data_IF_117240681450
#
_entry.id   IF_117240681450
#
_cell.length_a   1.000
_cell.length_b   1.000
_cell.length_c   1.000
_cell.angle_alpha   90.00
_cell.angle_beta   90.00
_cell.angle_gamma   90.00
#
_symmetry.space_group_name_H-M   'P 1'
#
loop_
_entity.id
_entity.type
_entity.pdbx_description
1 polymer ?
#
# COMPACT_ATOMS: atom_id res chain seq x y z
N UNK A 1 -26.11 -20.08 5.02
CA UNK A 1 -26.87 -20.56 6.64
C UNK A 1 -25.40 -20.74 7.58
N UNK A 2 -24.75 -20.67 8.30
CA UNK A 2 -24.07 -19.02 8.48
C UNK A 2 -23.06 -18.37 7.66
N UNK A 3 -23.07 -17.32 7.03
CA UNK A 3 -23.31 -16.19 7.58
C UNK A 3 -22.59 -15.49 8.38
N UNK A 4 -21.27 -15.15 8.24
CA UNK A 4 -20.41 -14.03 8.59
C UNK A 4 -20.32 -14.16 10.14
N UNK A 5 -19.86 -15.30 10.58
CA UNK A 5 -18.96 -15.69 11.85
C UNK A 5 -17.98 -14.67 12.36
N UNK A 6 -17.97 -13.63 12.74
CA UNK A 6 -17.77 -12.60 13.66
C UNK A 6 -15.79 -13.32 14.21
N UNK A 7 -14.98 -13.38 13.09
CA UNK A 7 -13.45 -13.69 13.11
C UNK A 7 -13.02 -13.10 12.56
N UNK A 8 -13.26 -11.83 11.28
CA UNK A 8 -12.79 -11.43 10.35
C UNK A 8 -12.92 -9.34 10.93
N UNK A 9 -13.76 -9.36 11.86
CA UNK A 9 -13.70 -7.75 12.06
C UNK A 9 -12.39 -7.27 12.89
N UNK A 10 -12.05 -8.29 14.35
CA UNK A 10 -11.08 -8.41 14.64
C UNK A 10 -9.32 -8.12 13.81
N UNK A 11 -9.36 -8.84 12.87
CA UNK A 11 -7.89 -9.15 11.98
C UNK A 11 -8.21 -7.51 11.09
N UNK A 12 -9.49 -7.72 10.41
CA UNK A 12 -9.23 -6.08 9.36
C UNK A 12 -9.29 -5.35 9.86
N UNK A 13 -9.72 -4.73 11.40
CA UNK A 13 -9.53 -4.00 11.98
C UNK A 13 -8.28 -3.05 12.67
N UNK A 14 -7.45 -4.43 12.99
CA UNK A 14 -6.23 -4.47 12.87
C UNK A 14 -5.22 -4.04 11.89
N UNK A 15 -5.46 -4.45 10.69
CA UNK A 15 -4.78 -3.94 9.41
C UNK A 15 -5.13 -2.63 9.19
N UNK A 16 -6.56 -2.57 8.96
CA UNK A 16 -6.51 -0.78 9.21
C UNK A 16 -6.19 0.08 9.97
N UNK A 17 -6.18 -0.27 11.58
CA UNK A 17 -5.45 0.44 12.57
C UNK A 17 -3.85 0.44 12.28
N UNK A 18 -3.44 0.04 11.53
CA UNK A 18 -1.76 -0.43 11.40
C UNK A 18 -1.67 0.74 10.13
N UNK A 19 -2.50 0.51 9.24
CA UNK A 19 -2.34 0.94 7.98
C UNK A 19 -2.40 2.45 8.36
N UNK A 20 -3.35 3.02 9.10
CA UNK A 20 -3.57 4.21 9.97
C UNK A 20 -2.53 4.81 10.31
N UNK A 21 -1.55 4.16 11.08
CA UNK A 21 -0.40 4.57 11.78
C UNK A 21 0.59 4.53 11.04
N UNK A 22 0.99 3.81 9.66
CA UNK A 22 1.73 3.90 8.57
C UNK A 22 0.99 5.66 8.13
N UNK A 23 0.09 5.52 7.63
CA UNK A 23 -0.37 6.71 7.03
C UNK A 23 -0.12 7.91 8.09
N UNK A 24 -0.50 8.42 9.28
CA UNK A 24 0.14 8.74 10.36
C UNK A 24 1.53 8.97 10.16
N UNK A 25 2.31 8.26 10.44
CA UNK A 25 4.02 8.14 10.49
C UNK A 25 4.59 8.85 9.06
N UNK A 26 4.23 8.57 8.26
CA UNK A 26 3.90 8.70 6.94
C UNK A 26 4.16 10.79 6.41
N UNK A 27 2.49 11.36 7.41
CA UNK A 27 2.39 12.76 7.26
C UNK A 27 3.65 12.93 8.11
N UNK A 28 3.96 12.59 9.03
CA UNK A 28 4.89 12.91 10.37
C UNK A 28 6.20 13.08 9.41
N UNK A 29 6.70 12.24 8.47
CA UNK A 29 8.21 12.38 7.68
C UNK A 29 7.82 13.47 7.01
N UNK A 30 7.02 14.00 6.23
CA UNK A 30 6.47 15.41 5.73
C UNK A 30 6.60 16.57 6.88
N UNK A 31 5.91 16.28 8.11
CA UNK A 31 5.47 17.61 8.40
C UNK A 31 7.14 18.19 9.04
N UNK A 32 7.93 17.23 9.74
CA UNK A 32 9.08 17.35 10.85
C UNK A 32 10.07 17.26 9.96
N UNK A 33 11.39 17.93 10.31
CA UNK A 33 12.52 17.71 9.65
C UNK A 33 13.20 16.39 10.21
N UNK A 34 13.35 15.50 10.09
CA UNK A 34 13.65 14.16 10.24
C UNK A 34 15.15 14.00 9.76
N UNK A 35 16.33 13.83 10.94
CA UNK A 35 16.75 13.09 10.68
C UNK A 35 17.27 11.78 9.88
N UNK A 36 18.21 11.54 8.67
CA UNK A 36 18.65 10.41 8.48
C UNK A 36 18.37 8.56 8.69
N UNK A 37 18.27 8.85 10.12
CA UNK A 37 18.17 7.67 10.83
C UNK A 37 16.98 7.42 11.20
N UNK A 38 15.78 8.32 11.33
CA UNK A 38 14.48 8.37 11.41
C UNK A 38 13.76 8.29 10.59
N UNK A 39 14.33 8.41 9.37
CA UNK A 39 13.50 7.95 7.92
C UNK A 39 13.92 7.12 7.45
N UNK A 40 15.39 6.55 7.69
CA UNK A 40 15.53 5.15 7.84
C UNK A 40 14.79 3.83 9.02
N UNK A 41 14.62 4.37 9.69
CA UNK A 41 13.97 3.53 11.31
C UNK A 41 11.95 3.66 10.72
N UNK A 42 11.70 4.49 9.93
CA UNK A 42 10.46 4.75 9.17
C UNK A 42 10.29 3.67 7.89
N UNK A 43 11.55 3.36 6.90
CA UNK A 43 11.47 2.66 6.20
C UNK A 43 11.44 1.47 6.23
N UNK A 44 12.14 1.06 7.60
CA UNK A 44 12.06 -0.13 8.01
C UNK A 44 11.16 -0.39 8.61
N UNK A 45 10.26 0.05 9.72
CA UNK A 45 8.91 -0.06 10.08
C UNK A 45 7.65 -0.24 9.25
N UNK A 46 7.88 0.71 8.03
CA UNK A 46 7.00 0.58 6.86
C UNK A 46 7.06 -0.66 6.18
N UNK A 47 8.14 -1.50 5.77
CA UNK A 47 8.41 -2.74 5.08
C UNK A 47 8.48 -3.92 6.30
N UNK A 48 8.61 -3.83 7.36
CA UNK A 48 8.32 -4.64 8.26
C UNK A 48 6.41 -4.98 8.36
N UNK A 49 5.87 -3.62 8.25
CA UNK A 49 4.68 -3.84 8.43
C UNK A 49 4.08 -3.85 7.19
N UNK A 50 4.55 -4.36 5.95
CA UNK A 50 3.55 -4.73 5.10
C UNK A 50 4.22 -6.50 4.91
N UNK A 51 5.12 -6.85 5.53
CA UNK A 51 5.02 -8.22 5.50
C UNK A 51 4.28 -8.81 6.78
N UNK A 52 4.12 -8.30 8.15
CA UNK A 52 3.30 -8.39 8.92
C UNK A 52 1.79 -8.01 8.37
N UNK A 53 1.41 -7.55 7.99
CA UNK A 53 -0.30 -7.54 7.20
C UNK A 53 -0.30 -8.50 6.13
N UNK A 54 0.81 -9.13 5.34
CA UNK A 54 0.91 -10.03 4.31
C UNK A 54 0.53 -11.39 5.37
N UNK A 55 1.71 -11.59 6.68
CA UNK A 55 1.88 -12.61 7.20
C UNK A 55 0.42 -12.78 8.17
N UNK A 56 -0.49 -11.76 8.81
CA UNK A 56 -1.68 -12.07 9.35
C UNK A 56 -2.90 -12.40 9.01
N UNK A 57 -2.78 -11.92 7.92
CA UNK A 57 -3.99 -12.22 6.66
C UNK A 57 -3.85 -14.17 7.09
N UNK A 58 -4.82 -14.62 7.39
CA UNK A 58 -5.28 -16.08 7.24
C UNK A 58 -5.33 -17.03 6.41
N UNK A 59 -4.64 -18.15 6.45
CA UNK A 59 -4.83 -19.05 5.15
C UNK A 59 -6.21 -19.33 4.81
N UNK A 60 -6.91 -18.63 3.69
CA UNK A 60 -8.50 -18.93 2.77
C UNK A 60 -8.19 -20.36 2.26
N UNK A 61 -7.23 -21.18 2.20
CA UNK A 61 -7.36 -22.31 1.66
C UNK A 61 -7.68 -22.07 0.41
N UNK A 62 -7.41 -21.53 -0.65
CA UNK A 62 -8.23 -20.73 -1.57
C UNK A 62 -7.65 -19.71 -2.65
N UNK A 63 -6.96 -19.96 -3.59
CA UNK A 63 -6.08 -19.11 -4.03
C UNK A 63 -6.71 -18.76 -5.08
N UNK A 64 -7.20 -17.70 -5.54
CA UNK A 64 -8.02 -17.49 -6.86
C UNK A 64 -7.01 -16.12 -7.45
N UNK A 65 -6.79 -16.32 -9.49
CA UNK A 65 -6.61 -15.39 -10.11
C UNK A 65 -6.83 -14.73 -10.20
N UNK A 66 -7.05 -13.34 -10.25
CA UNK A 66 -8.14 -12.07 -10.83
C UNK A 66 -7.30 -11.52 -11.69
N UNK A 67 -7.73 -12.29 -13.08
CA UNK A 67 -6.15 -10.90 -14.16
C UNK A 67 -7.24 -10.19 -14.80
N UNK A 68 -8.48 -9.37 -14.23
CA UNK A 68 -8.74 -8.06 -14.96
C UNK A 68 -8.78 -7.32 -14.42
N UNK A 69 -7.58 -6.25 -14.56
CA UNK A 69 -6.91 -4.76 -14.53
C UNK A 69 -7.75 -4.17 -14.14
N UNK A 70 -9.11 -3.96 -14.76
CA UNK A 70 -10.57 -3.06 -14.56
C UNK A 70 -11.30 -3.72 -13.21
N UNK A 71 -11.47 -5.09 -12.87
CA UNK A 71 -12.27 -5.93 -11.79
C UNK A 71 -12.59 -4.65 -10.52
N UNK A 72 -11.49 -3.75 -10.46
CA UNK A 72 -11.80 -2.69 -9.18
C UNK A 72 -12.74 -1.73 -9.79
N UNK A 73 -12.81 -1.20 -11.28
CA UNK A 73 -14.08 -0.28 -11.32
C UNK A 73 -15.25 -0.75 -10.89
N UNK A 74 -15.41 -2.11 -11.21
CA UNK A 74 -16.66 -2.28 -10.97
C UNK A 74 -17.44 -2.24 -9.18
N UNK A 75 -16.05 -3.18 -8.57
CA UNK A 75 -16.20 -2.92 -6.88
C UNK A 75 -16.48 -1.42 -6.50
N UNK A 76 -15.40 -0.66 -6.78
CA UNK A 76 -16.31 1.25 -6.70
C UNK A 76 -17.10 1.64 -7.24
N UNK A 77 -17.96 1.11 -8.25
CA UNK A 77 -19.10 1.60 -8.97
C UNK A 77 -20.09 1.17 -7.83
N UNK A 78 -19.79 -0.02 -7.43
CA UNK A 78 -20.96 -0.68 -6.68
C UNK A 78 -20.98 -1.73 -5.87
N UNK A 79 -19.84 -1.22 -5.26
CA UNK A 79 -19.37 -1.62 -3.97
C UNK A 79 -19.69 -1.03 -2.77
N UNK A 80 -19.42 -1.70 -1.61
CA UNK A 80 -19.85 -1.36 -0.06
C UNK A 80 -19.04 -0.08 0.52
N UNK A 81 -19.50 0.23 1.77
CA UNK A 81 -18.79 1.56 2.35
C UNK A 81 -16.94 0.46 2.63
N UNK A 82 -17.25 -0.70 2.71
CA UNK A 82 -16.02 -1.76 3.05
C UNK A 82 -15.26 -1.41 2.17
N UNK A 83 -15.61 -1.82 0.50
CA UNK A 83 -14.61 -1.87 -0.39
C UNK A 83 -14.33 -0.48 -0.93
N UNK A 84 -14.73 0.69 -0.69
CA UNK A 84 -14.34 1.81 -0.49
C UNK A 84 -13.30 2.45 0.23
N UNK A 85 -13.20 1.89 1.34
CA UNK A 85 -11.84 1.77 2.21
C UNK A 85 -10.99 0.61 1.97
N UNK A 86 -11.01 0.06 1.37
CA UNK A 86 -10.06 -1.01 1.05
C UNK A 86 -9.52 -0.39 -0.17
N UNK A 87 -10.10 0.27 -1.06
CA UNK A 87 -9.37 1.18 -2.44
C UNK A 87 -8.45 2.16 -2.00
N UNK A 88 -9.39 2.56 -0.55
CA UNK A 88 -8.16 4.27 -0.42
C UNK A 88 -7.33 3.37 0.17
N UNK A 89 -7.19 2.53 1.21
CA UNK A 89 -5.86 1.58 1.67
C UNK A 89 -4.97 1.21 0.55
N UNK A 90 -5.43 0.80 -0.33
CA UNK A 90 -4.68 0.02 -1.46
C UNK A 90 -3.93 1.30 -2.48
N UNK A 91 -4.69 2.33 -2.43
CA UNK A 91 -4.26 3.94 -3.15
C UNK A 91 -2.74 4.23 -2.14
N UNK A 92 -3.77 4.83 -0.48
CA UNK A 92 -2.90 5.41 0.22
C UNK A 92 -1.75 4.71 0.82
N UNK A 93 -1.50 3.15 1.01
CA UNK A 93 -0.27 3.14 1.07
C UNK A 93 0.45 2.85 0.07
N UNK A 94 0.16 2.81 -0.61
CA UNK A 94 1.55 2.43 -2.21
C UNK A 94 1.60 3.83 -2.39
N UNK A 95 1.00 5.08 -2.24
CA UNK A 95 1.73 6.01 -2.45
C UNK A 95 2.81 6.86 -1.36
N UNK A 96 3.02 5.84 -0.61
CA UNK A 96 4.25 6.37 0.13
C UNK A 96 5.54 5.95 -0.47
N UNK A 97 5.12 4.53 -0.98
CA UNK A 97 5.96 3.54 -1.12
C UNK A 97 7.07 4.52 -2.34
N UNK A 98 7.07 5.05 -2.92
CA UNK A 98 7.79 6.18 -4.01
C UNK A 98 8.73 6.77 -2.86
N UNK A 99 8.29 7.25 -2.15
CA UNK A 99 8.83 8.15 -0.78
C UNK A 99 10.04 7.70 -0.31
N UNK A 100 9.43 6.19 -0.04
CA UNK A 100 10.58 5.40 0.97
C UNK A 100 11.28 4.76 -0.07
N UNK A 101 10.96 4.59 -1.18
CA UNK A 101 12.10 3.94 -1.67
C UNK A 101 13.21 5.47 -2.84
N UNK A 102 12.66 6.65 -2.35
CA UNK A 102 13.70 7.77 -2.71
C UNK A 102 14.46 7.83 -1.72
N UNK A 103 14.64 7.47 -0.96
CA UNK A 103 16.11 7.19 -0.34
C UNK A 103 16.99 6.93 -0.51
N UNK A 104 16.68 5.69 -1.75
CA UNK A 104 17.81 5.14 -1.98
C UNK A 104 18.46 4.88 -3.70
N UNK A 105 16.77 5.04 -4.06
CA UNK A 105 16.61 5.33 -5.78
C UNK A 105 16.38 6.38 -5.68
N UNK A 106 17.57 7.47 -6.15
CA UNK A 106 17.20 8.92 -7.19
C UNK A 106 16.21 8.73 -7.98
N UNK A 107 16.55 8.12 -9.41
CA UNK A 107 15.37 7.74 -10.56
C UNK A 107 14.15 7.47 -10.42
N UNK A 108 13.13 9.01 -10.61
CA UNK A 108 11.55 8.73 -10.65
C UNK A 108 11.46 7.35 -11.39
N UNK A 109 12.23 7.04 -12.50
CA UNK A 109 11.90 5.65 -13.64
C UNK A 109 11.99 4.45 -12.63
N UNK A 110 12.77 4.21 -12.47
CA UNK A 110 13.19 2.85 -11.39
C UNK A 110 12.87 2.94 -9.81
N UNK A 111 12.50 4.16 -9.65
CA UNK A 111 11.78 4.10 -8.30
C UNK A 111 10.36 3.77 -8.19
N UNK A 112 9.13 3.92 -9.27
CA UNK A 112 8.28 3.54 -9.80
C UNK A 112 8.13 1.91 -10.45
N UNK A 113 9.63 1.51 -11.30
CA UNK A 113 9.07 0.14 -11.64
C UNK A 113 10.19 -0.71 -10.15
N UNK A 114 10.59 -0.64 -9.62
CA UNK A 114 10.91 -1.24 -8.27
C UNK A 114 9.43 -1.27 -7.31
N UNK A 115 8.75 -0.12 -7.86
CA UNK A 115 7.69 -0.10 -6.35
C UNK A 115 6.29 -0.88 -6.85
N UNK A 116 6.08 -0.61 -7.82
CA UNK A 116 5.43 -1.93 -8.87
C UNK A 116 5.83 -3.14 -8.57
N UNK A 117 6.96 -3.37 -9.22
CA UNK A 117 7.25 -5.05 -8.74
C UNK A 117 7.40 -5.44 -7.32
N UNK A 118 7.90 -4.65 -6.47
CA UNK A 118 7.05 -5.07 -4.75
C UNK A 118 5.57 -4.64 -4.73
N UNK A 119 4.79 -4.42 -5.54
CA UNK A 119 3.71 -4.13 -5.29
C UNK A 119 2.60 -5.75 -5.85
N UNK A 120 3.58 -5.70 -7.37
CA UNK A 120 3.04 -7.15 -7.60
C UNK A 120 4.07 -8.48 -6.95
N UNK A 121 4.98 -8.17 -5.96
CA UNK A 121 5.44 -9.40 -5.32
C UNK A 121 4.80 -9.64 -3.83
N UNK A 122 3.91 -8.77 -3.20
CA UNK A 122 3.03 -8.76 -2.30
C UNK A 122 1.52 -9.59 -3.11
N UNK A 123 1.22 -9.14 -3.68
CA UNK A 123 0.27 -9.89 -4.31
C UNK A 123 0.61 -12.11 -4.54
N UNK A 124 1.84 -12.18 -5.42
CA UNK A 124 2.50 -12.82 -5.74
C UNK A 124 2.67 -14.37 -4.56
N UNK A 125 3.04 -13.24 -3.57
CA UNK A 125 3.17 -14.03 -1.98
C UNK A 125 1.79 -13.87 -1.80
N UNK A 126 1.13 -13.57 -1.98
CA UNK A 126 -0.24 -13.68 -1.25
C UNK A 126 -1.10 -15.22 -1.54
N UNK A 127 -0.65 -15.39 -3.08
CA UNK A 127 -0.93 -16.36 -4.13
C UNK A 127 -0.20 -17.72 -3.74
N UNK A 128 1.14 -17.79 -3.38
CA UNK A 128 1.86 -18.95 -2.77
C UNK A 128 1.66 -19.15 -1.45
N UNK A 129 1.61 -18.48 -0.67
CA UNK A 129 0.87 -18.46 0.98
C UNK A 129 -0.31 -19.07 0.98
N UNK A 130 -1.39 -18.93 0.37
CA UNK A 130 -2.96 -18.97 0.07
C UNK A 130 -3.53 -18.10 1.25
N UNK A 131 -2.85 -17.16 0.96
CA UNK A 131 -3.34 -16.20 2.02
C UNK A 131 -4.90 -15.14 1.62
N UNK A 132 -4.74 -14.66 0.17
CA UNK A 132 -5.27 -13.53 -0.24
C UNK A 132 -5.43 -14.62 -2.06
N UNK A 133 -6.23 -13.65 -2.92
CA UNK A 133 -6.55 -13.13 -4.33
C UNK A 133 -5.75 -12.53 -5.23
N UNK A 134 -4.66 -13.41 -6.11
CA UNK A 134 -3.68 -12.87 -7.33
C UNK A 134 -4.68 -11.91 -7.83
N UNK A 135 -4.61 -10.92 -7.65
CA UNK A 135 -5.87 -9.61 -8.02
C UNK A 135 -4.83 -8.52 -8.93
N UNK A 136 -4.87 -8.48 -10.14
CA UNK A 136 -4.68 -7.27 -11.10
C UNK A 136 -5.28 -5.94 -11.32
N UNK A 137 -6.84 -6.08 -10.23
CA UNK A 137 -7.41 -5.46 -9.95
C UNK A 137 -6.59 -4.10 -8.84
N UNK A 138 -5.81 -4.94 -8.02
CA UNK A 138 -5.37 -4.43 -6.42
C UNK A 138 -4.12 -3.73 -7.27
N UNK A 139 -3.30 -4.63 -7.85
CA UNK A 139 -2.12 -3.89 -8.88
C UNK A 139 -2.42 -2.55 -9.34
N UNK A 140 -3.22 -2.35 -10.16
CA UNK A 140 -3.91 -1.19 -10.93
C UNK A 140 -4.04 -0.01 -10.12
N UNK A 141 -4.51 -0.21 -8.57
CA UNK A 141 -5.22 0.69 -7.53
C UNK A 141 -3.18 0.70 -6.66
N UNK A 142 -2.63 -0.05 -6.73
CA UNK A 142 -0.97 0.22 -6.39
C UNK A 142 -0.41 1.14 -7.22
N UNK A 143 0.14 0.88 -8.73
CA UNK A 143 -0.17 1.76 -9.74
C UNK A 143 -0.48 2.95 -9.59
N UNK A 144 -1.97 3.42 -9.58
CA UNK A 144 -2.40 4.81 -9.30
C UNK A 144 -2.00 5.21 -7.69
N UNK A 145 -1.71 4.73 -6.77
CA UNK A 145 -0.62 5.03 -5.39
C UNK A 145 0.37 5.65 -6.14
N UNK A 146 1.12 4.52 -6.53
CA UNK A 146 2.84 5.10 -6.64
C UNK A 146 2.79 6.42 -7.70
N UNK A 147 2.12 6.42 -8.28
CA UNK A 147 1.93 7.74 -9.84
C UNK A 147 1.52 9.03 -8.92
N UNK A 148 0.49 8.96 -7.92
CA UNK A 148 0.20 9.96 -7.29
C UNK A 148 1.41 10.23 -5.79
N UNK A 149 2.07 9.51 -5.70
CA UNK A 149 3.37 9.33 -4.76
C UNK A 149 4.26 10.03 -5.53
N UNK A 150 4.72 9.43 -6.44
CA UNK A 150 5.45 10.42 -7.40
C UNK A 150 5.41 12.02 -7.33
N UNK A 151 4.25 12.01 -7.58
CA UNK A 151 3.94 13.74 -8.49
C UNK A 151 4.06 14.43 -7.53
N UNK A 152 3.52 13.97 -5.85
CA UNK A 152 3.61 14.64 -4.62
C UNK A 152 5.31 15.22 -4.60
N UNK A 153 5.99 13.95 -4.38
CA UNK A 153 7.59 14.04 -4.21
C UNK A 153 7.89 15.36 -5.11
N UNK A 154 7.70 15.22 -6.14
CA UNK A 154 8.32 16.38 -7.21
C UNK A 154 8.11 17.73 -6.82
N UNK A 155 6.73 17.63 -6.58
CA UNK A 155 5.90 19.35 -6.60
C UNK A 155 6.37 19.82 -5.16
N UNK A 156 6.82 18.64 -3.65
CA UNK A 156 7.69 18.94 -2.61
C UNK A 156 9.01 19.56 -2.65
N UNK A 157 9.77 18.27 -3.66
CA UNK A 157 10.68 19.32 -3.84
C UNK A 157 11.04 20.71 -4.70
N UNK A 158 10.25 20.74 -5.53
CA UNK A 158 10.06 22.03 -6.26
C UNK A 158 9.58 23.10 -5.65
N UNK A 159 8.84 23.09 -4.67
CA UNK A 159 8.69 23.99 -3.76
C UNK A 159 9.86 24.54 -2.69
N UNK A 160 10.84 22.78 -1.73
CA UNK A 160 11.45 23.42 -0.82
C UNK A 160 12.49 24.32 -1.72
N UNK A 161 12.85 23.79 -3.06
CA UNK A 161 13.78 24.63 -3.94
C UNK A 161 13.71 25.94 -4.06
N UNK A 162 12.55 26.36 -4.08
CA UNK A 162 11.72 28.18 -4.47
C UNK A 162 12.04 28.73 -3.22
N UNK A 163 11.91 27.98 -2.09
CA UNK A 163 12.16 28.75 -0.50
C UNK A 163 13.58 28.27 -0.15
N UNK A 164 14.44 28.07 -0.56
CA UNK A 164 15.57 28.48 -0.29
C UNK A 164 16.66 29.26 -1.16
#
# INVERSE_FOLDING_TARGET
MEIFGMGWYPIQFVVWCIELVVIYDALMFFTKNWNVKHRAMFFFAYYLFLIIALLIRYDQGISIIQLNPFACLREIYYGSWTEWIVFAFNIGYFMFMPWVNGLFISSNKENFIVSVFIGFLCEFMQLIFHRGVFDLGDISLYVVGILLGIYVKEKYHHIKEQNH
#
